data_IF_106309730096
#
_entry.id   IF_106309730096
#
_cell.length_a   1.000
_cell.length_b   1.000
_cell.length_c   1.000
_cell.angle_alpha   90.00
_cell.angle_beta   90.00
_cell.angle_gamma   90.00
#
_symmetry.space_group_name_H-M   'P 1'
#
loop_
_entity.id
_entity.type
_entity.pdbx_description
1 polymer ?
#
# COMPACT_ATOMS: atom_id res chain seq x y z
N UNK A 1 -3.50 7.90 27.11
CA UNK A 1 -4.59 8.47 26.99
C UNK A 1 -6.01 7.83 26.05
N UNK A 2 -7.35 7.96 26.27
CA UNK A 2 -7.89 7.54 25.31
C UNK A 2 -8.12 8.55 24.22
N UNK A 3 -8.58 8.16 23.09
CA UNK A 3 -9.13 9.00 21.69
C UNK A 3 -10.10 9.17 21.72
N UNK A 4 -10.59 10.27 22.04
CA UNK A 4 -11.99 10.63 20.90
C UNK A 4 -12.43 10.14 20.11
N UNK A 5 -13.82 9.81 19.85
CA UNK A 5 -14.75 8.74 18.57
C UNK A 5 -14.27 9.63 17.16
N UNK A 6 -13.63 11.35 17.01
CA UNK A 6 -13.45 11.86 15.89
C UNK A 6 -11.96 11.67 15.36
N UNK A 7 -11.47 11.59 16.65
CA UNK A 7 -9.80 10.82 16.55
C UNK A 7 -9.75 9.46 15.88
N UNK A 8 -10.63 8.70 16.52
CA UNK A 8 -10.51 7.14 16.09
C UNK A 8 -11.01 7.08 14.23
N UNK A 9 -11.90 7.75 14.08
CA UNK A 9 -12.55 7.78 12.75
C UNK A 9 -11.22 8.45 11.92
N UNK A 10 -10.60 9.73 12.52
CA UNK A 10 -9.94 10.20 11.43
C UNK A 10 -8.70 9.36 11.54
N UNK A 11 -7.82 8.61 12.47
CA UNK A 11 -6.96 7.33 11.94
C UNK A 11 -7.11 6.70 11.58
N UNK A 12 -8.64 5.70 11.61
CA UNK A 12 -8.84 4.84 10.61
C UNK A 12 -9.01 5.18 8.95
N UNK A 13 -9.28 6.44 8.94
CA UNK A 13 -9.11 7.11 7.27
C UNK A 13 -7.86 7.13 7.00
N UNK A 14 -7.16 7.38 7.77
CA UNK A 14 -5.38 8.06 7.61
C UNK A 14 -5.08 6.71 7.14
N UNK A 15 -4.85 5.28 8.09
CA UNK A 15 -4.56 4.03 8.19
C UNK A 15 -5.00 3.54 6.83
N UNK A 16 -6.41 3.13 6.47
CA UNK A 16 -6.99 2.73 5.28
C UNK A 16 -6.09 3.26 4.09
N UNK A 17 -6.20 4.82 4.18
CA UNK A 17 -6.12 5.12 2.80
C UNK A 17 -4.87 5.84 2.29
N UNK A 18 -3.74 5.68 3.21
CA UNK A 18 -2.76 6.53 3.59
C UNK A 18 -1.24 5.94 3.88
N UNK A 19 -1.48 4.73 4.98
CA UNK A 19 -0.35 3.85 5.31
C UNK A 19 0.45 3.00 3.85
N UNK A 20 1.75 3.59 4.67
CA UNK A 20 2.91 2.56 3.87
C UNK A 20 3.80 1.97 4.91
N UNK A 21 4.61 2.55 5.70
CA UNK A 21 5.26 2.53 6.62
C UNK A 21 5.10 2.38 7.79
N UNK A 22 6.22 1.65 8.95
CA UNK A 22 5.87 1.79 10.61
C UNK A 22 7.54 1.93 10.92
N UNK A 23 7.28 2.69 11.93
CA UNK A 23 8.54 2.44 12.62
C UNK A 23 8.84 1.05 13.33
N UNK A 24 10.26 1.26 14.13
CA UNK A 24 10.21 -0.03 14.71
C UNK A 24 9.62 -0.05 16.24
N UNK A 25 8.43 0.67 16.22
CA UNK A 25 7.93 0.26 17.70
C UNK A 25 6.45 0.35 16.95
N UNK A 26 6.35 -0.09 15.34
CA UNK A 26 5.15 -0.08 14.94
C UNK A 26 4.27 1.25 14.57
N UNK A 27 4.76 2.24 15.08
CA UNK A 27 4.02 3.53 14.90
C UNK A 27 4.05 4.05 13.64
N UNK A 28 3.08 4.87 13.12
CA UNK A 28 2.76 5.20 11.46
C UNK A 28 3.78 6.07 11.16
N UNK A 29 4.63 5.74 9.88
CA UNK A 29 5.39 6.75 8.78
C UNK A 29 4.43 7.63 8.01
N UNK A 30 3.71 8.68 8.23
CA UNK A 30 3.09 9.31 6.81
C UNK A 30 4.58 9.62 5.72
N UNK A 31 5.73 9.91 5.58
CA UNK A 31 6.05 11.01 5.22
C UNK A 31 7.32 10.40 4.33
N UNK A 32 7.16 9.33 4.22
CA UNK A 32 8.16 8.74 3.31
C UNK A 32 7.15 7.74 2.09
N UNK A 33 8.13 8.26 0.56
CA UNK A 33 7.44 7.49 -0.64
C UNK A 33 8.03 6.69 -1.01
N UNK A 34 8.63 6.76 -1.10
CA UNK A 34 9.91 5.70 -1.74
C UNK A 34 9.55 4.30 -2.25
N UNK A 35 10.66 3.47 -2.87
CA UNK A 35 10.38 2.20 -2.85
C UNK A 35 11.00 1.39 -1.71
N UNK A 36 10.91 0.25 -1.47
CA UNK A 36 11.00 -0.59 0.05
C UNK A 36 12.80 -0.75 -0.28
N UNK A 37 13.24 -1.02 -1.38
CA UNK A 37 14.52 -0.93 -1.02
C UNK A 37 15.79 0.02 -1.00
N UNK A 38 14.92 1.12 -1.22
CA UNK A 38 15.27 2.77 -0.86
C UNK A 38 15.22 2.98 0.68
N UNK A 39 14.21 2.09 1.68
CA UNK A 39 14.09 2.87 2.66
C UNK A 39 14.87 2.67 3.82
N UNK A 40 14.32 3.71 4.44
CA UNK A 40 15.51 3.88 5.52
C UNK A 40 15.25 2.86 6.69
N UNK A 41 16.55 2.26 7.43
CA UNK A 41 16.74 1.04 8.09
C UNK A 41 15.68 0.83 9.26
N UNK A 42 15.14 2.38 9.84
CA UNK A 42 14.12 2.35 11.29
C UNK A 42 12.57 2.54 10.38
N UNK A 43 12.75 2.04 9.07
CA UNK A 43 11.23 2.07 8.96
C UNK A 43 11.29 0.37 7.86
N UNK A 44 9.86 -0.12 7.96
CA UNK A 44 9.18 -1.13 7.80
C UNK A 44 8.15 -0.91 6.72
N UNK A 45 7.99 -1.50 5.62
CA UNK A 45 6.64 -1.67 4.82
C UNK A 45 5.64 -2.00 5.66
N UNK A 46 4.16 -1.76 6.51
CA UNK A 46 3.39 -2.43 6.86
C UNK A 46 2.83 -3.87 6.36
N UNK A 47 3.10 -4.12 5.60
CA UNK A 47 2.75 -5.50 5.10
C UNK A 47 3.75 -6.62 5.40
N UNK A 48 5.15 -6.26 5.82
CA UNK A 48 6.28 -7.05 5.81
C UNK A 48 6.17 -7.56 7.67
N UNK A 49 5.29 -6.59 8.52
CA UNK A 49 4.85 -7.03 9.81
C UNK A 49 4.12 -7.85 10.17
N UNK A 50 3.70 -8.98 10.55
CA UNK A 50 2.71 -9.70 10.85
C UNK A 50 1.37 -9.24 11.51
N UNK A 51 0.63 -9.58 11.63
CA UNK A 51 -0.57 -8.97 12.24
C UNK A 51 -0.82 -9.18 13.29
N UNK A 52 -1.39 -9.33 14.70
CA UNK A 52 -1.13 -9.60 15.70
C UNK A 52 -2.47 -10.86 15.78
N UNK A 53 -3.31 -11.05 14.88
CA UNK A 53 -4.30 -11.41 15.10
C UNK A 53 -4.43 -12.34 13.69
N UNK A 54 -4.58 -13.67 14.07
CA UNK A 54 -4.88 -14.37 12.28
C UNK A 54 -6.04 -14.04 11.40
N UNK A 55 -5.53 -13.34 10.55
CA UNK A 55 -6.45 -12.87 9.32
C UNK A 55 -7.02 -13.79 8.56
N UNK A 56 -8.50 -14.20 8.33
CA UNK A 56 -9.22 -14.89 7.29
C UNK A 56 -9.50 -14.52 5.63
N UNK A 57 -9.23 -13.34 5.78
CA UNK A 57 -9.02 -12.60 4.87
C UNK A 57 -8.08 -11.84 3.89
N UNK A 58 -8.00 -11.89 2.71
CA UNK A 58 -6.78 -11.16 2.07
C UNK A 58 -6.76 -9.73 1.92
N UNK A 59 -6.21 -8.91 2.25
CA UNK A 59 -5.96 -7.17 1.80
C UNK A 59 -5.25 -6.89 0.51
N UNK A 60 -6.31 -6.42 -0.24
CA UNK A 60 -6.75 -5.96 -1.61
C UNK A 60 -5.58 -4.02 -1.18
N UNK A 61 -4.84 -4.23 -1.62
CA UNK A 61 -4.70 -2.75 -1.59
C UNK A 61 -4.00 -1.70 -2.56
N UNK A 62 -3.98 -0.30 -2.64
CA UNK A 62 -3.55 0.46 -3.60
C UNK A 62 -2.48 1.31 -2.69
N UNK A 63 -2.51 2.47 -3.19
CA UNK A 63 -2.09 4.16 -3.23
C UNK A 63 -0.07 3.82 -3.09
N UNK A 64 0.17 2.92 -2.49
CA UNK A 64 1.78 3.14 -2.93
C UNK A 64 2.48 3.11 -3.53
N UNK A 65 2.19 3.48 -4.99
CA UNK A 65 2.90 3.57 -6.34
C UNK A 65 4.30 2.72 -6.38
N UNK A 66 4.73 3.79 -5.81
CA UNK A 66 6.27 3.30 -5.72
C UNK A 66 6.45 1.59 -5.91
N UNK A 67 5.81 0.79 -4.71
CA UNK A 67 6.07 -0.57 -4.20
C UNK A 67 5.55 -1.51 -5.56
N UNK A 68 4.89 -0.90 -6.52
CA UNK A 68 4.08 -1.63 -7.30
C UNK A 68 3.66 -2.87 -7.28
N UNK A 69 3.26 -3.72 -7.87
CA UNK A 69 2.36 -4.85 -7.46
C UNK A 69 3.54 -5.85 -6.57
N UNK A 70 2.63 -6.18 -5.57
CA UNK A 70 3.35 -6.89 -4.44
C UNK A 70 2.30 -8.12 -4.02
N UNK A 71 3.19 -9.18 -4.28
CA UNK A 71 2.26 -10.28 -2.89
C UNK A 71 3.00 -10.35 -2.11
N UNK A 72 2.15 -10.57 -0.95
CA UNK A 72 2.63 -10.36 0.41
C UNK A 72 1.46 -11.38 1.42
N UNK A 73 2.61 -11.21 2.76
CA UNK A 73 1.43 -12.72 3.48
C UNK A 73 0.20 -12.13 3.89
N UNK A 74 0.01 -11.41 4.02
CA UNK A 74 -1.31 -10.34 4.24
C UNK A 74 -2.41 -9.78 3.18
N UNK A 75 -1.70 -10.50 1.79
CA UNK A 75 -2.71 -10.31 0.70
C UNK A 75 -1.77 -9.75 -0.69
N UNK A 76 -2.77 -8.72 -1.15
CA UNK A 76 -1.88 -8.41 -2.15
C UNK A 76 -1.58 -6.13 -2.40
N UNK A 77 -0.83 -6.00 -2.73
CA UNK A 77 -0.71 -4.28 -3.60
C UNK A 77 -0.60 -4.44 -4.87
N UNK A 78 -1.45 -3.91 -5.33
CA UNK A 78 -1.94 -3.30 -6.85
C UNK A 78 -1.64 -2.35 -7.22
N UNK A 79 -1.08 -1.12 -6.68
CA UNK A 79 -0.88 0.06 -7.46
C UNK A 79 0.40 0.25 -8.13
N UNK A 80 0.37 -0.28 -9.47
CA UNK A 80 1.87 -0.50 -10.12
C UNK A 80 2.13 1.02 -11.08
N UNK A 81 1.51 1.88 -10.66
CA UNK A 81 2.06 3.23 -11.43
C UNK A 81 1.30 3.93 -12.14
N UNK A 82 0.24 3.51 -12.64
CA UNK A 82 -0.55 3.66 -14.00
C UNK A 82 -0.54 5.62 -14.42
N UNK A 83 -0.75 6.11 -13.31
CA UNK A 83 -1.09 8.05 -13.39
C UNK A 83 0.01 8.09 -13.58
N UNK A 84 1.23 7.35 -13.22
CA UNK A 84 2.94 8.15 -13.43
C UNK A 84 3.56 7.18 -14.45
N UNK A 85 2.86 6.86 -15.30
CA UNK A 85 3.18 6.53 -17.11
C UNK A 85 3.73 5.18 -16.84
N UNK A 86 3.84 4.37 -15.60
CA UNK A 86 3.66 2.96 -15.42
C UNK A 86 2.79 2.09 -15.57
N UNK A 87 1.85 0.94 -15.16
CA UNK A 87 1.16 -0.09 -15.57
C UNK A 87 0.17 0.08 -14.54
N UNK A 88 -1.41 -0.04 -15.36
CA UNK A 88 -2.10 -0.87 -14.18
C UNK A 88 -2.27 -1.96 -14.48
N UNK A 89 -2.45 -2.48 -12.99
CA UNK A 89 -2.61 -3.83 -12.50
C UNK A 89 -3.83 -4.33 -12.23
N UNK A 90 -4.65 -5.39 -12.68
CA UNK A 90 -5.76 -6.05 -12.56
C UNK A 90 -5.53 -7.39 -11.66
N UNK A 91 -6.17 -7.86 -10.87
CA UNK A 91 -6.01 -9.40 -10.03
C UNK A 91 -7.19 -9.57 -10.02
N UNK A 92 -7.50 -11.22 -10.70
CA UNK A 92 -8.49 -12.29 -11.04
C UNK A 92 -8.47 -12.74 -9.14
N UNK A 93 -9.53 -12.30 -8.79
CA UNK A 93 -9.43 -13.21 -7.31
C UNK A 93 -9.98 -14.61 -7.19
N UNK A 94 -10.45 -15.14 -7.95
CA UNK A 94 -11.23 -16.18 -8.02
C UNK A 94 -10.12 -17.52 -8.34
N UNK A 95 -9.44 -16.94 -9.36
CA UNK A 95 -7.76 -18.15 -9.46
C UNK A 95 -6.26 -17.06 -9.42
N UNK A 96 -6.35 -15.93 -8.63
CA UNK A 96 -5.20 -15.22 -8.47
C UNK A 96 -4.06 -14.56 -9.97
N UNK A 97 -4.41 -14.91 -11.33
CA UNK A 97 -4.24 -14.30 -11.93
C UNK A 97 -3.65 -13.03 -11.87
N UNK A 98 -2.64 -12.74 -12.54
CA UNK A 98 -3.01 -10.76 -12.82
C UNK A 98 -2.80 -10.82 -13.82
N UNK A 99 -2.82 -9.39 -14.48
CA UNK A 99 -3.41 -8.59 -15.62
C UNK A 99 -2.60 -7.51 -15.56
N UNK A 100 -1.60 -6.99 -16.86
CA UNK A 100 -1.01 -6.09 -16.36
C UNK A 100 -1.02 -4.91 -17.97
N UNK A 101 -1.40 -3.64 -17.83
CA UNK A 101 -1.47 -2.85 -19.03
C UNK A 101 -0.46 -1.96 -19.20
N UNK A 102 0.24 -1.17 -19.88
CA UNK A 102 1.27 -0.03 -20.04
C UNK A 102 0.28 1.19 -19.90
N UNK A 103 0.25 1.96 -19.01
CA UNK A 103 -0.04 3.43 -19.22
C UNK A 103 0.14 3.72 -20.54
N UNK A 104 -1.25 4.87 -21.20
CA UNK A 104 -1.52 5.24 -22.75
C UNK A 104 -0.34 6.55 -22.46
N UNK A 105 0.44 7.15 -23.13
CA UNK A 105 1.21 8.62 -22.87
C UNK A 105 0.12 9.31 -23.13
N UNK A 106 -0.78 9.40 -23.54
CA UNK A 106 -2.21 10.14 -24.39
C UNK A 106 -2.64 10.42 -22.96
N UNK A 107 -2.81 9.61 -22.11
CA UNK A 107 -3.42 10.16 -20.54
C UNK A 107 -2.65 10.57 -19.36
N UNK A 108 -1.63 11.14 -19.75
CA UNK A 108 -0.37 11.58 -18.88
C UNK A 108 -0.40 12.76 -18.82
N UNK A 109 -0.61 13.29 -17.39
CA UNK A 109 -0.75 14.61 -17.79
C UNK A 109 0.88 15.00 -17.68
N UNK A 110 1.44 16.12 -18.02
CA UNK A 110 2.50 16.74 -18.34
C UNK A 110 2.70 17.89 -17.28
N UNK A 111 3.99 17.86 -16.71
CA UNK A 111 4.03 18.54 -16.06
C UNK A 111 4.39 19.91 -17.20
#
# INVERSE_FOLDING_TARGET
NSLGEDDIHRLTVNVLTRMRCLNSDESLDFSYKGTVKGMPENLKPWFSIPPHEKREVALITGHWSAVGFVKHASGYSLDSGCVWGKKLTALCLENHEVYTVNADSRDLLQA
#
